data_IF_348103391195
#
_entry.id   IF_348103391195
#
_cell.length_a   1.000
_cell.length_b   1.000
_cell.length_c   1.000
_cell.angle_alpha   90.00
_cell.angle_beta   90.00
_cell.angle_gamma   90.00
#
_symmetry.space_group_name_H-M   'P 1'
#
loop_
_entity.id
_entity.type
_entity.pdbx_description
1 polymer ?
#
# COMPACT_ATOMS: atom_id res chain seq x y z
N UNK A 1 -31.38 -28.87 -18.55
CA UNK A 1 -30.11 -29.33 -17.88
C UNK A 1 -30.10 -29.84 -16.23
N UNK A 2 -28.92 -30.77 -15.91
CA UNK A 2 -29.52 -31.66 -14.70
C UNK A 2 -28.83 -30.67 -14.09
N UNK A 3 -29.36 -30.54 -12.86
CA UNK A 3 -28.83 -29.39 -11.61
C UNK A 3 -28.03 -29.99 -11.00
N UNK A 4 -27.21 -31.29 -11.05
CA UNK A 4 -25.95 -31.61 -10.98
C UNK A 4 -24.85 -30.95 -11.51
N UNK A 5 -25.34 -30.91 -13.26
CA UNK A 5 -24.33 -30.01 -14.20
C UNK A 5 -24.20 -28.85 -14.06
N UNK A 6 -25.17 -27.60 -13.30
CA UNK A 6 -25.50 -26.64 -12.88
C UNK A 6 -24.27 -26.74 -11.90
N UNK A 7 -24.83 -27.16 -10.85
CA UNK A 7 -23.85 -27.18 -9.57
C UNK A 7 -22.11 -27.40 -9.61
N UNK A 8 -21.88 -28.02 -10.96
CA UNK A 8 -20.59 -28.37 -10.85
C UNK A 8 -20.11 -27.45 -12.00
N UNK A 9 -20.62 -26.60 -12.96
CA UNK A 9 -20.20 -25.62 -13.83
C UNK A 9 -20.19 -24.65 -12.75
N UNK A 10 -21.12 -24.66 -11.64
CA UNK A 10 -20.98 -23.36 -10.52
C UNK A 10 -19.43 -23.37 -10.25
N UNK A 11 -18.92 -24.33 -9.53
CA UNK A 11 -18.03 -24.78 -9.01
C UNK A 11 -16.99 -24.23 -9.63
N UNK A 12 -16.97 -25.09 -10.73
CA UNK A 12 -15.58 -24.58 -11.92
C UNK A 12 -15.28 -23.14 -11.98
N UNK A 13 -16.70 -22.68 -12.28
CA UNK A 13 -16.64 -20.69 -12.63
C UNK A 13 -15.81 -20.04 -11.43
N UNK A 14 -16.49 -20.66 -10.02
CA UNK A 14 -15.93 -20.48 -8.73
C UNK A 14 -14.16 -20.24 -8.52
N UNK A 15 -13.61 -21.57 -8.70
CA UNK A 15 -12.53 -21.99 -8.43
C UNK A 15 -11.51 -21.15 -9.58
N UNK A 16 -12.28 -20.82 -11.35
CA UNK A 16 -11.47 -20.21 -12.32
C UNK A 16 -11.29 -18.74 -11.42
N UNK A 17 -12.16 -18.17 -11.48
CA UNK A 17 -12.36 -17.17 -10.52
C UNK A 17 -11.44 -16.71 -9.54
N UNK A 18 -11.36 -17.80 -8.57
CA UNK A 18 -10.15 -17.83 -7.53
C UNK A 18 -8.59 -17.81 -8.25
N UNK A 19 -8.50 -18.82 -8.94
CA UNK A 19 -6.99 -18.47 -9.58
C UNK A 19 -6.83 -17.43 -10.50
N UNK A 20 -7.82 -16.81 -10.94
CA UNK A 20 -7.96 -15.32 -11.47
C UNK A 20 -7.46 -14.53 -11.01
N UNK A 21 -8.03 -14.27 -9.51
CA UNK A 21 -7.41 -13.24 -8.59
C UNK A 21 -6.14 -13.21 -7.86
N UNK A 22 -5.44 -14.91 -7.67
CA UNK A 22 -4.60 -15.07 -7.03
C UNK A 22 -3.15 -14.87 -8.50
N UNK A 23 -3.43 -15.07 -9.12
CA UNK A 23 -2.58 -15.03 -10.35
C UNK A 23 -2.72 -13.62 -10.87
N UNK A 24 -4.28 -12.86 -11.18
CA UNK A 24 -3.90 -11.71 -11.13
C UNK A 24 -3.33 -10.81 -10.11
N UNK A 25 -3.38 -11.05 -9.08
CA UNK A 25 -2.47 -10.59 -7.41
C UNK A 25 -0.82 -10.99 -7.77
N UNK A 26 -0.81 -11.73 -8.75
CA UNK A 26 1.04 -12.02 -8.51
C UNK A 26 1.82 -11.24 -9.81
N UNK A 27 0.76 -10.94 -10.72
CA UNK A 27 1.22 -10.49 -11.62
C UNK A 27 0.77 -9.20 -12.49
N UNK A 28 -0.14 -8.63 -12.06
CA UNK A 28 -0.87 -7.30 -11.91
C UNK A 28 0.03 -6.68 -11.15
N UNK A 29 1.17 -6.34 -11.43
CA UNK A 29 2.03 -4.97 -10.83
C UNK A 29 1.54 -4.12 -9.58
N UNK A 30 1.15 -3.69 -8.35
CA UNK A 30 1.02 -3.07 -7.92
C UNK A 30 0.65 -1.72 -8.42
N UNK A 31 -0.51 -0.69 -8.35
CA UNK A 31 0.18 0.65 -9.25
C UNK A 31 1.05 0.63 -8.72
N UNK A 32 2.26 1.58 -9.20
CA UNK A 32 3.65 2.10 -9.13
C UNK A 32 2.87 2.98 -7.65
N UNK A 33 3.56 1.98 -6.54
CA UNK A 33 3.45 3.24 -5.15
C UNK A 33 4.25 4.61 -5.48
N UNK A 34 3.40 5.90 -5.32
CA UNK A 34 3.42 7.33 -5.34
C UNK A 34 5.00 7.39 -5.08
N UNK A 35 5.40 6.80 -4.49
CA UNK A 35 6.97 7.03 -3.51
C UNK A 35 7.83 6.40 -4.81
N UNK A 36 7.64 6.09 -6.08
CA UNK A 36 8.77 5.39 -6.55
C UNK A 36 8.92 6.97 -7.71
N UNK A 37 7.71 7.49 -8.37
CA UNK A 37 8.01 8.72 -9.06
C UNK A 37 8.19 10.35 -8.37
N UNK A 38 8.03 9.66 -6.58
CA UNK A 38 8.90 11.15 -5.77
C UNK A 38 9.93 10.69 -5.35
N UNK A 39 10.35 9.76 -5.83
CA UNK A 39 12.23 9.31 -4.91
C UNK A 39 12.98 9.70 -6.61
N UNK A 40 12.34 9.65 -7.86
CA UNK A 40 12.95 9.59 -9.01
C UNK A 40 12.80 11.58 -9.21
N UNK A 41 12.10 12.13 -8.61
CA UNK A 41 11.75 13.12 -8.67
C UNK A 41 13.03 14.07 -7.53
N UNK A 42 12.98 13.40 -6.45
CA UNK A 42 14.21 13.43 -5.88
C UNK A 42 15.62 13.26 -5.79
N UNK A 43 15.90 12.89 -6.46
CA UNK A 43 17.30 12.12 -7.00
C UNK A 43 17.76 12.78 -8.58
N UNK A 44 16.65 13.11 -9.08
CA UNK A 44 16.92 13.51 -10.67
C UNK A 44 16.73 14.83 -10.76
N UNK A 45 15.88 15.31 -10.10
CA UNK A 45 15.66 17.03 -10.37
C UNK A 45 16.15 17.48 -9.18
N UNK A 46 16.67 17.55 -7.94
CA UNK A 46 17.06 17.78 -7.08
C UNK A 46 18.11 17.74 -6.53
N UNK A 47 18.96 18.79 -6.90
CA UNK A 47 20.65 18.40 -6.41
C UNK A 47 20.96 18.98 -4.67
N UNK A 48 20.55 17.69 -4.22
CA UNK A 48 20.73 17.94 -2.60
C UNK A 48 22.33 18.02 -2.33
N UNK A 49 22.60 18.97 -1.52
CA UNK A 49 23.98 19.10 -0.91
C UNK A 49 24.44 17.63 0.19
N UNK A 50 25.60 17.48 0.60
CA UNK A 50 25.95 16.63 1.23
C UNK A 50 25.57 16.21 2.32
N UNK A 51 25.18 17.20 3.34
CA UNK A 51 24.13 17.45 4.32
C UNK A 51 22.84 16.96 4.47
N UNK A 52 21.84 17.33 3.23
CA UNK A 52 20.87 17.31 2.55
C UNK A 52 20.55 15.41 2.74
N UNK A 53 21.36 15.02 1.94
CA UNK A 53 21.50 13.67 1.74
C UNK A 53 21.90 12.70 3.02
N UNK A 54 22.34 13.50 4.03
CA UNK A 54 22.51 12.38 5.12
C UNK A 54 21.59 12.65 6.36
N UNK A 55 20.57 13.70 6.20
CA UNK A 55 19.51 14.08 7.02
C UNK A 55 17.89 13.10 5.94
N UNK A 56 18.25 13.01 5.33
CA UNK A 56 17.07 12.17 4.07
C UNK A 56 18.02 10.72 4.12
N UNK A 57 18.89 10.39 4.07
CA UNK A 57 19.61 9.14 4.07
C UNK A 57 18.64 8.33 5.88
N UNK A 58 18.81 9.45 6.92
CA UNK A 58 18.17 8.71 8.56
C UNK A 58 16.64 8.50 7.98
N UNK A 59 15.81 9.72 7.36
CA UNK A 59 15.00 9.69 7.39
C UNK A 59 14.02 8.52 6.48
N UNK A 60 14.35 8.13 5.70
CA UNK A 60 14.38 6.65 4.73
C UNK A 60 14.52 5.44 5.52
N UNK A 61 15.91 5.34 5.86
CA UNK A 61 15.79 4.16 6.85
C UNK A 61 14.83 4.25 8.17
N UNK A 62 14.61 5.04 8.86
CA UNK A 62 13.61 5.17 10.03
C UNK A 62 12.10 5.13 9.12
N UNK A 63 11.85 5.46 7.79
CA UNK A 63 10.71 5.03 7.24
C UNK A 63 10.35 3.83 6.84
N UNK A 64 11.29 3.25 6.28
CA UNK A 64 11.13 2.02 5.92
C UNK A 64 11.11 1.19 7.23
N UNK A 65 11.94 1.43 8.12
CA UNK A 65 11.33 0.48 9.37
C UNK A 65 10.16 0.40 10.02
N UNK A 66 9.65 1.98 9.82
CA UNK A 66 8.26 2.10 10.52
C UNK A 66 7.26 1.54 9.43
N UNK A 67 7.21 1.27 8.04
CA UNK A 67 6.71 1.03 6.86
C UNK A 67 6.74 -0.81 7.32
N UNK A 68 7.41 -0.95 7.48
CA UNK A 68 7.79 -2.66 7.50
C UNK A 68 6.90 -2.97 8.73
N UNK A 69 6.94 -2.28 9.74
CA UNK A 69 6.48 -3.06 10.76
C UNK A 69 5.09 -2.87 10.74
N UNK A 70 4.05 -1.86 10.10
CA UNK A 70 2.91 -1.85 9.72
C UNK A 70 2.39 -2.82 8.46
N UNK A 71 3.21 -3.22 7.76
CA UNK A 71 3.43 -4.19 6.83
C UNK A 71 3.21 -5.63 7.67
N UNK A 72 3.52 -6.09 8.25
CA UNK A 72 3.89 -6.76 9.08
C UNK A 72 2.51 -7.19 9.97
N UNK A 73 1.98 -6.11 10.63
CA UNK A 73 1.08 -6.46 11.34
C UNK A 73 -0.25 -6.22 10.65
N UNK A 74 -0.13 -5.65 9.29
CA UNK A 74 -1.12 -5.92 8.51
C UNK A 74 -1.59 -7.69 7.96
N UNK A 75 0.10 -8.07 8.04
CA UNK A 75 0.04 -9.89 7.50
C UNK A 75 -0.64 -10.42 8.64
N UNK A 76 -0.30 -10.16 9.84
CA UNK A 76 -1.41 -10.64 11.18
C UNK A 76 -2.52 -10.63 11.34
N UNK A 77 -3.16 -9.90 10.78
CA UNK A 77 -4.30 -9.09 10.45
C UNK A 77 -5.31 -10.05 9.87
N UNK A 78 -4.41 -10.18 8.57
CA UNK A 78 -4.91 -11.05 7.39
C UNK A 78 -5.00 -12.17 7.85
N UNK A 79 -4.25 -13.06 8.52
CA UNK A 79 -3.81 -14.35 9.41
C UNK A 79 -5.31 -14.36 9.72
N UNK A 80 -5.68 -13.10 11.16
CA UNK A 80 -6.84 -13.68 11.88
C UNK A 80 -7.99 -13.49 11.44
N UNK A 81 -7.98 -12.87 10.05
CA UNK A 81 -9.34 -13.08 9.14
C UNK A 81 -9.63 -14.08 8.51
N UNK A 82 -8.49 -15.18 7.95
CA UNK A 82 -8.76 -16.34 7.57
C UNK A 82 -9.15 -17.06 8.48
N UNK A 83 -8.74 -17.09 9.74
CA UNK A 83 -8.91 -17.85 11.05
C UNK A 83 -10.52 -17.82 11.01
N UNK A 84 -10.69 -16.59 11.41
CA UNK A 84 -12.30 -16.14 11.78
C UNK A 84 -13.13 -16.55 10.58
N UNK A 85 -12.66 -16.10 9.28
CA UNK A 85 -13.91 -17.05 8.08
C UNK A 85 -13.84 -18.57 8.28
N UNK A 86 -12.92 -19.32 8.40
CA UNK A 86 -12.80 -20.11 9.09
C UNK A 86 -13.81 -20.93 10.04
N UNK A 87 -13.68 -20.09 10.97
CA UNK A 87 -14.44 -20.52 12.25
C UNK A 87 -15.85 -19.93 12.35
N UNK A 88 -16.17 -18.90 11.50
CA UNK A 88 -17.94 -18.17 11.68
C UNK A 88 -18.51 -18.57 10.20
N UNK A 89 -17.88 -19.18 9.28
CA UNK A 89 -18.40 -19.37 7.98
C UNK A 89 -19.30 -17.80 7.18
N UNK A 90 -19.11 -17.07 7.50
CA UNK A 90 -20.06 -15.82 7.39
C UNK A 90 -19.13 -14.43 7.92
N UNK A 91 -19.92 -13.47 7.72
CA UNK A 91 -19.26 -11.98 8.14
C UNK A 91 -19.49 -11.87 9.85
N UNK A 92 -19.33 -12.59 10.95
CA UNK A 92 -19.38 -12.57 12.04
C UNK A 92 -18.76 -11.30 12.67
N UNK A 93 -18.53 -11.99 14.52
CA UNK A 93 -18.15 -10.57 14.52
C UNK A 93 -16.55 -10.41 14.77
N UNK A 94 -15.97 -11.81 14.41
CA UNK A 94 -14.62 -11.87 13.95
C UNK A 94 -13.92 -11.45 13.22
N UNK A 95 -14.77 -11.64 12.31
CA UNK A 95 -14.38 -11.44 10.47
C UNK A 95 -14.07 -9.76 10.53
N UNK A 96 -15.45 -9.46 10.88
CA UNK A 96 -15.55 -7.62 11.18
C UNK A 96 -14.42 -6.84 11.85
N UNK A 97 -14.26 -7.71 12.89
CA UNK A 97 -13.04 -7.30 14.10
C UNK A 97 -11.71 -6.98 12.91
N UNK A 98 -11.38 -8.58 12.59
CA UNK A 98 -10.27 -8.72 11.70
C UNK A 98 -10.41 -7.40 10.38
N UNK A 99 -11.26 -7.27 9.83
CA UNK A 99 -11.37 -6.20 8.62
C UNK A 99 -11.18 -4.82 9.64
N UNK A 100 -12.10 -4.25 10.48
CA UNK A 100 -11.44 -3.20 11.26
C UNK A 100 -10.28 -2.79 11.83
N UNK A 101 -9.80 -4.00 12.12
CA UNK A 101 -7.90 -3.37 12.22
C UNK A 101 -7.50 -3.35 11.32
N UNK A 102 -7.48 -4.07 9.79
CA UNK A 102 -7.12 -3.56 8.72
C UNK A 102 -6.57 -2.57 8.27
N UNK A 103 -8.45 -2.32 8.93
CA UNK A 103 -8.68 -0.86 7.77
C UNK A 103 -7.57 0.41 8.70
N UNK A 104 -7.48 0.19 10.30
CA UNK A 104 -6.90 1.30 11.17
C UNK A 104 -5.40 1.19 11.01
N UNK A 105 -5.00 -0.06 10.60
CA UNK A 105 -3.49 -0.41 10.46
C UNK A 105 -3.27 0.29 8.79
N UNK A 106 -3.72 0.42 7.72
CA UNK A 106 -3.65 0.78 6.40
C UNK A 106 -4.05 2.33 6.64
N UNK A 107 -5.14 2.50 7.30
CA UNK A 107 -4.85 4.08 7.56
C UNK A 107 -3.91 5.09 8.57
N UNK A 108 -2.77 4.13 9.47
CA UNK A 108 -1.81 4.40 9.84
C UNK A 108 -0.45 4.41 9.04
N UNK A 109 -0.34 3.54 8.11
CA UNK A 109 0.49 3.98 6.93
C UNK A 109 0.43 4.75 5.91
N UNK A 110 -0.77 5.21 5.61
CA UNK A 110 -1.18 6.42 4.87
C UNK A 110 -0.76 7.65 5.92
N UNK A 111 -0.49 7.69 6.99
CA UNK A 111 -0.69 8.90 7.61
C UNK A 111 1.61 8.72 7.80
N UNK A 112 1.85 7.70 7.64
CA UNK A 112 3.24 7.64 7.87
C UNK A 112 3.82 7.43 6.53
N UNK A 113 3.36 7.55 5.59
CA UNK A 113 3.53 8.04 4.21
C UNK A 113 3.56 9.59 3.73
N UNK A 114 2.70 10.22 4.09
CA UNK A 114 2.19 11.49 4.20
C UNK A 114 3.36 12.43 5.14
N UNK A 115 3.53 11.72 6.20
CA UNK A 115 4.35 12.18 7.38
C UNK A 115 5.58 12.31 6.78
N UNK A 116 6.43 11.34 6.17
CA UNK A 116 7.48 10.86 5.40
C UNK A 116 7.73 12.18 4.28
N UNK A 117 6.77 12.21 3.35
CA UNK A 117 6.82 13.26 2.52
C UNK A 117 7.01 14.95 3.04
N UNK A 118 6.35 14.68 3.97
CA UNK A 118 6.42 16.29 4.43
C UNK A 118 7.83 16.62 5.38
N UNK A 119 8.14 15.38 5.74
CA UNK A 119 9.59 15.39 6.58
C UNK A 119 10.56 15.52 5.27
N UNK A 120 10.57 14.56 4.31
CA UNK A 120 11.43 15.25 3.29
C UNK A 120 11.70 16.95 2.33
N UNK A 121 10.26 16.82 2.64
CA UNK A 121 10.10 18.53 2.28
C UNK A 121 10.92 19.67 3.11
N UNK A 122 10.59 19.52 4.73
CA UNK A 122 11.43 20.13 5.51
C UNK A 122 12.81 20.26 5.19
N UNK A 123 13.17 19.22 4.82
CA UNK A 123 15.15 19.37 4.54
C UNK A 123 15.44 20.02 3.13
N UNK A 124 14.44 20.58 2.55
CA UNK A 124 14.63 21.46 0.99
C UNK A 124 14.79 23.13 1.19
N UNK A 125 15.50 23.04 0.56
CA UNK A 125 15.83 25.03 0.43
C UNK A 125 14.38 25.46 -0.63
N UNK A 126 13.95 26.35 -0.32
CA UNK A 126 12.74 27.10 -0.88
C UNK A 126 12.54 26.86 -2.56
N UNK A 127 13.90 26.93 -3.46
CA UNK A 127 13.73 26.38 -5.20
C UNK A 127 13.69 25.27 -5.05
N UNK A 128 14.32 24.10 -3.93
CA UNK A 128 14.00 22.86 -4.51
C UNK A 128 12.99 22.40 -3.90
N UNK A 129 12.44 22.90 -2.82
CA UNK A 129 11.05 22.71 -2.34
C UNK A 129 9.86 23.38 -3.02
N UNK A 130 9.83 24.11 -3.75
CA UNK A 130 9.14 24.08 -5.30
C UNK A 130 8.85 23.48 -6.23
N UNK A 131 9.26 22.64 -6.65
CA UNK A 131 9.98 21.92 -7.38
C UNK A 131 9.55 20.30 -6.83
N UNK A 132 9.32 20.28 -5.69
CA UNK A 132 9.33 19.35 -5.00
C UNK A 132 7.46 19.32 -4.94
N UNK A 133 7.11 19.95 -4.21
CA UNK A 133 5.48 20.75 -4.23
C UNK A 133 4.78 20.00 -5.35
N UNK A 134 5.56 20.94 -6.62
CA UNK A 134 4.82 20.92 -7.94
C UNK A 134 5.09 19.12 -8.13
N UNK A 135 5.95 18.17 -8.04
CA UNK A 135 6.47 16.83 -7.98
C UNK A 135 4.89 16.20 -7.27
N UNK A 136 4.71 16.28 -6.12
CA UNK A 136 3.49 15.53 -5.05
C UNK A 136 2.37 16.14 -5.73
N UNK A 137 2.00 17.33 -5.98
CA UNK A 137 0.60 17.96 -6.44
C UNK A 137 0.43 16.59 -7.79
N UNK A 138 1.23 16.43 -8.70
CA UNK A 138 1.26 16.18 -10.19
C UNK A 138 1.13 14.62 -10.09
N UNK A 139 1.85 13.91 -9.14
CA UNK A 139 1.42 12.52 -8.37
C UNK A 139 0.18 11.97 -7.72
N UNK A 140 -0.41 13.34 -6.67
CA UNK A 140 -1.89 12.64 -6.14
C UNK A 140 -2.63 13.57 -7.08
N UNK A 141 -2.95 13.75 -8.36
CA UNK A 141 -3.67 14.43 -9.53
C UNK A 141 -3.42 13.46 -10.71
N UNK A 142 -2.34 12.82 -10.99
CA UNK A 142 -2.35 11.86 -11.95
C UNK A 142 -3.29 10.52 -12.06
N UNK A 143 -2.74 9.83 -11.04
CA UNK A 143 -3.81 8.55 -10.95
C UNK A 143 -5.52 9.04 -10.48
N UNK A 144 -5.65 10.49 -10.81
CA UNK A 144 -7.48 10.47 -11.21
C UNK A 144 -7.89 10.76 -12.33
N UNK A 145 -6.83 9.71 -12.95
CA UNK A 145 -7.70 10.07 -14.24
C UNK A 145 -7.78 8.49 -15.51
#
# INVERSE_FOLDING_TARGET
MNRRRIAFVAILAFLAALVGVFVGRQFVTPPAQPGAELHAVLHDELTLDAGQERQLEALENAFVIRRRALELEMRSENARLADAITAEHGNGPRVAAAVDASHRTMGELQKETLAHIFAMRALLRPDQAEKFDAAVTKALTEDAR
#
